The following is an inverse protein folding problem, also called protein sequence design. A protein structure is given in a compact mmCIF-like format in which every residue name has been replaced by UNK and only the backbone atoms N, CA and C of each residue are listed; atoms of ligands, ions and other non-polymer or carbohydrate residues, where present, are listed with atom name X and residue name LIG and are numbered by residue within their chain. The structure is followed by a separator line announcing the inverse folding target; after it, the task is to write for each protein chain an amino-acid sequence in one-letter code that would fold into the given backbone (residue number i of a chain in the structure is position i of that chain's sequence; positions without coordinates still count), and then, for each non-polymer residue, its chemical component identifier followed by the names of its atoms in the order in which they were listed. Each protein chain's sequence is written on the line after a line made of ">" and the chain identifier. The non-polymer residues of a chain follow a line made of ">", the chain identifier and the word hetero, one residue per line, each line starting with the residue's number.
data_IF_327042641061
#
_entry.id   IF_327042641061
#
_cell.length_a   1.000
_cell.length_b   1.000
_cell.length_c   1.000
_cell.angle_alpha   90.00
_cell.angle_beta   90.00
_cell.angle_gamma   90.00
#
_symmetry.space_group_name_H-M   'P 1'
#
loop_
_entity.id
_entity.type
_entity.pdbx_description
1 polymer ?
#
# COMPACT_ATOMS: atom_id res chain seq x y z
N UNK A 1 17.33 3.14 -1.13
CA UNK A 1 16.05 3.38 -1.49
C UNK A 1 15.70 4.20 -0.24
N UNK A 2 14.64 4.77 -1.07
CA UNK A 2 14.06 6.17 -0.39
C UNK A 2 12.27 5.33 0.63
N UNK A 3 12.73 5.46 1.75
CA UNK A 3 11.32 5.34 2.93
C UNK A 3 10.93 6.47 2.95
N UNK A 4 9.65 6.71 2.83
CA UNK A 4 9.14 7.80 2.59
C UNK A 4 8.28 7.59 4.09
N UNK A 5 9.06 8.36 5.32
CA UNK A 5 7.92 8.09 6.57
C UNK A 5 7.27 9.20 6.67
N UNK A 6 5.56 8.62 7.02
CA UNK A 6 4.67 9.77 6.88
C UNK A 6 4.28 10.34 8.18
N UNK A 7 5.31 11.05 8.84
CA UNK A 7 4.88 11.42 9.99
C UNK A 7 3.75 12.78 10.43
N UNK A 8 2.62 12.45 9.45
CA UNK A 8 1.39 13.33 9.35
C UNK A 8 0.56 12.89 10.63
N UNK A 9 0.44 14.18 11.93
CA UNK A 9 -0.28 13.34 12.95
C UNK A 9 -1.48 13.34 12.98
N UNK A 10 -2.20 13.40 11.89
CA UNK A 10 -3.82 12.56 11.75
C UNK A 10 -3.60 10.93 11.08
N UNK A 11 -2.21 10.04 10.49
CA UNK A 11 -1.41 9.22 10.48
C UNK A 11 -1.14 8.82 11.71
N UNK A 12 -0.39 9.72 12.52
CA UNK A 12 0.25 9.04 14.15
C UNK A 12 -1.15 8.86 14.97
N UNK A 13 -2.06 9.46 14.77
CA UNK A 13 -3.54 9.46 15.37
C UNK A 13 -4.53 7.74 15.05
N UNK A 14 -4.22 8.27 14.26
CA UNK A 14 -5.05 6.83 12.84
C UNK A 14 -4.28 5.59 13.73
N UNK A 15 -3.01 5.09 13.46
CA UNK A 15 -1.75 4.39 14.02
C UNK A 15 -2.03 4.17 15.43
N UNK A 16 -2.07 4.95 16.00
CA UNK A 16 -2.41 4.92 17.94
C UNK A 16 -3.67 3.52 17.80
N UNK A 17 -4.79 3.94 17.35
CA UNK A 17 -5.90 2.80 16.97
C UNK A 17 -6.12 2.10 16.80
N UNK A 18 -5.21 2.00 15.37
CA UNK A 18 -5.17 0.37 15.13
C UNK A 18 -3.87 -0.23 15.79
N UNK A 19 -3.12 -0.09 16.68
CA UNK A 19 -1.99 -0.57 17.42
C UNK A 19 -3.00 -1.26 18.78
N UNK A 20 -3.86 -0.36 18.76
CA UNK A 20 -4.56 -0.81 20.42
C UNK A 20 -5.52 -1.81 20.61
N UNK A 21 -5.16 -2.91 21.07
CA UNK A 21 -5.99 -4.63 21.02
C UNK A 21 -7.54 -4.41 21.04
N UNK A 22 -7.69 -3.14 21.97
CA UNK A 22 -8.94 -3.36 22.58
C UNK A 22 -10.13 -2.80 21.04
N UNK A 23 -9.38 -2.16 20.14
CA UNK A 23 -10.25 -1.57 19.00
C UNK A 23 -11.27 -2.96 18.41
N UNK A 24 -12.39 -1.90 18.47
CA UNK A 24 -13.10 -3.60 17.70
C UNK A 24 -12.85 -3.96 15.87
N UNK A 25 -13.22 -4.80 15.38
CA UNK A 25 -12.95 -4.74 13.43
C UNK A 25 -13.87 -3.96 12.96
N UNK A 26 -14.37 -3.11 13.62
CA UNK A 26 -15.61 -2.22 12.82
C UNK A 26 -14.69 -0.90 13.00
N UNK A 27 -14.72 -0.27 14.16
CA UNK A 27 -13.46 0.81 14.48
C UNK A 27 -11.71 0.97 13.53
N UNK A 28 -11.43 -0.49 13.89
CA UNK A 28 -10.30 -1.29 12.76
C UNK A 28 -10.42 -0.75 11.38
N UNK A 29 -11.60 -1.60 10.67
CA UNK A 29 -11.66 -0.45 9.43
C UNK A 29 -11.77 0.47 8.88
N UNK A 30 -12.56 1.32 9.76
CA UNK A 30 -12.69 2.96 9.63
C UNK A 30 -11.58 3.59 10.02
N UNK A 31 -10.56 2.87 10.43
CA UNK A 31 -9.12 3.79 11.01
C UNK A 31 -8.19 3.45 9.94
N UNK A 32 -7.91 2.25 9.45
CA UNK A 32 -7.55 1.86 8.28
C UNK A 32 -8.04 2.16 7.19
N UNK A 33 -9.07 2.62 6.84
CA UNK A 33 -9.28 3.40 5.89
C UNK A 33 -8.77 4.82 5.65
N UNK A 34 -9.06 5.38 7.14
CA UNK A 34 -8.42 6.66 6.86
C UNK A 34 -7.14 7.11 6.76
N UNK A 35 -6.44 5.78 7.43
CA UNK A 35 -5.04 6.01 7.05
C UNK A 35 -4.31 5.69 6.16
N UNK A 36 -5.03 4.69 4.99
CA UNK A 36 -4.61 4.45 3.94
C UNK A 36 -5.09 5.61 2.94
N UNK A 37 -5.96 6.76 2.97
CA UNK A 37 -5.86 7.62 2.44
C UNK A 37 -4.72 8.87 2.28
N UNK A 38 -4.58 8.89 3.80
CA UNK A 38 -2.94 9.84 3.67
C UNK A 38 -1.94 9.00 3.11
N UNK A 39 -1.79 7.76 3.49
CA UNK A 39 -0.85 6.94 2.32
C UNK A 39 -0.53 7.50 1.17
N UNK A 40 -1.91 7.18 0.55
CA UNK A 40 -2.31 6.89 -0.91
C UNK A 40 -2.06 8.22 -1.36
N UNK A 41 -2.47 9.80 -0.39
CA UNK A 41 -2.31 11.09 -1.36
C UNK A 41 -0.98 10.95 -1.19
N UNK A 42 -0.11 10.67 -0.29
CA UNK A 42 1.39 10.81 -0.31
C UNK A 42 2.42 9.99 -0.93
N UNK A 43 1.77 9.00 -1.09
CA UNK A 43 2.51 7.93 -2.52
C UNK A 43 2.16 8.59 -3.93
N UNK A 44 1.01 9.66 -4.28
CA UNK A 44 0.58 9.84 -4.94
C UNK A 44 1.04 11.86 -5.38
N UNK A 45 2.06 12.22 -4.48
CA UNK A 45 1.88 13.77 -4.45
C UNK A 45 2.59 14.33 -6.09
N UNK A 46 3.61 13.53 -6.43
CA UNK A 46 4.08 14.01 -7.50
C UNK A 46 3.38 13.59 -8.91
N UNK A 47 2.21 12.88 -8.93
CA UNK A 47 1.70 12.99 -10.17
C UNK A 47 1.66 13.62 -11.10
N UNK A 48 2.24 13.42 -12.53
CA UNK A 48 2.14 14.57 -13.54
C UNK A 48 0.83 15.12 -13.92
N UNK A 49 0.53 16.43 -14.36
CA UNK A 49 -0.38 17.02 -14.63
C UNK A 49 -0.19 17.40 -15.93
N UNK A 50 -1.41 17.71 -16.85
CA UNK A 50 -1.41 18.49 -17.79
C UNK A 50 -2.65 19.80 -17.38
N UNK A 51 -1.90 21.19 -18.65
CA UNK A 51 -3.25 21.85 -18.57
C UNK A 51 -3.97 21.92 -19.30
N UNK A 52 -5.58 21.63 -19.56
CA UNK A 52 -6.46 22.12 -20.16
C UNK A 52 -7.47 23.28 -19.56
N UNK A 53 -8.32 23.95 -20.20
CA UNK A 53 -9.24 24.35 -20.37
C UNK A 53 -10.68 23.86 -20.16
N UNK A 54 -11.61 24.52 -18.90
CA UNK A 54 -13.36 23.97 -18.55
C UNK A 54 -13.51 25.24 -18.55
N UNK A 55 -15.12 25.35 -19.13
CA UNK A 55 -15.87 26.20 -18.67
C UNK A 55 -16.36 26.51 -17.35
N UNK A 56 -16.45 27.34 -16.54
CA UNK A 56 -16.66 27.75 -15.61
C UNK A 56 -18.12 28.52 -15.71
N UNK A 57 -19.07 28.53 -14.33
CA UNK A 57 -19.83 29.44 -14.49
C UNK A 57 -20.27 31.02 -15.03
N UNK A 58 -18.83 31.28 -15.33
CA UNK A 58 -18.65 33.00 -15.68
C UNK A 58 -17.70 32.92 -16.64
N UNK A 59 -16.85 31.99 -17.12
CA UNK A 59 -15.82 32.39 -18.03
C UNK A 59 -14.84 30.77 -18.18
N UNK A 60 -14.45 30.93 -19.24
CA UNK A 60 -12.97 29.67 -19.41
C UNK A 60 -11.92 30.22 -18.88
N UNK A 61 -11.52 28.68 -17.91
CA UNK A 61 -10.44 28.80 -17.08
C UNK A 61 -9.13 27.48 -17.44
N UNK A 62 -8.35 27.95 -17.36
CA UNK A 62 -7.49 27.05 -17.32
C UNK A 62 -6.66 26.47 -16.20
N UNK A 63 -6.97 24.78 -16.08
CA UNK A 63 -6.53 24.06 -14.91
C UNK A 63 -5.94 22.94 -15.16
N UNK A 64 -5.83 22.45 -14.37
CA UNK A 64 -4.62 21.13 -14.94
C UNK A 64 -5.11 19.65 -13.85
N UNK A 65 -5.18 19.40 -14.54
CA UNK A 65 -5.73 17.31 -14.77
C UNK A 65 -4.32 16.70 -14.33
N UNK A 66 -4.65 15.66 -13.34
CA UNK A 66 -3.95 14.48 -13.34
C UNK A 66 -3.51 13.70 -14.95
N UNK A 67 -2.75 13.50 -15.00
CA UNK A 67 -2.32 12.95 -17.07
C UNK A 67 -1.79 11.48 -16.54
N UNK A 68 -2.16 10.59 -15.46
CA UNK A 68 -1.32 9.66 -15.24
C UNK A 68 -2.45 8.53 -15.41
N UNK A 69 -2.17 7.35 -15.58
CA UNK A 69 -2.75 6.07 -15.73
C UNK A 69 -2.30 5.57 -14.19
N UNK A 70 -3.12 5.07 -13.30
CA UNK A 70 -2.90 4.67 -12.16
C UNK A 70 -3.45 3.38 -11.58
N UNK A 71 -2.86 2.29 -11.57
CA UNK A 71 -3.08 0.80 -10.58
C UNK A 71 -3.12 0.85 -9.71
N UNK A 72 -4.00 0.40 -8.61
CA UNK A 72 -3.74 -0.36 -7.45
C UNK A 72 -3.66 -1.50 -7.04
N UNK A 73 -3.18 -2.27 -6.36
CA UNK A 73 -2.86 -3.62 -6.44
C UNK A 73 -2.93 -4.11 -5.16
N UNK A 74 -3.39 -4.68 -4.43
CA UNK A 74 -4.10 -5.10 -3.07
C UNK A 74 -3.01 -6.73 -3.06
N UNK A 75 -2.62 -6.56 -2.16
CA UNK A 75 -2.13 -7.82 -1.65
C UNK A 75 -2.68 -8.74 -0.82
N UNK A 76 -3.58 -9.66 -1.43
CA UNK A 76 -4.83 -10.42 -0.94
C UNK A 76 -4.40 -11.05 0.49
N UNK A 77 -5.20 -10.96 1.40
CA UNK A 77 -6.74 -10.83 2.14
C UNK A 77 -5.89 -8.99 2.71
N UNK A 78 -5.29 -8.96 3.49
CA UNK A 78 -5.04 -7.45 4.12
C UNK A 78 -5.30 -6.40 3.45
N UNK A 79 -4.72 -6.25 2.13
CA UNK A 79 -4.39 -5.17 1.46
C UNK A 79 -5.85 -4.44 0.81
N UNK A 80 -6.54 -5.75 0.55
CA UNK A 80 -8.05 -5.35 0.25
C UNK A 80 -8.77 -3.87 1.36
N UNK A 81 -8.19 -4.01 2.64
CA UNK A 81 -8.71 -3.10 3.87
C UNK A 81 -8.07 -1.57 3.52
N UNK A 82 -7.25 -1.62 2.34
CA UNK A 82 -6.45 -0.26 1.61
C UNK A 82 -7.10 0.33 0.44
N UNK A 83 -7.96 -0.85 0.00
CA UNK A 83 -7.82 -0.92 -1.37
C UNK A 83 -8.78 0.44 -1.77
N UNK A 84 -10.65 0.49 -1.03
CA UNK A 84 -11.23 1.38 -0.99
C UNK A 84 -10.79 3.16 -1.05
N UNK A 85 -9.86 2.99 0.18
CA UNK A 85 -9.03 4.33 0.42
C UNK A 85 -8.48 5.14 -0.95
N UNK A 86 -7.91 4.01 -1.55
CA UNK A 86 -7.39 4.63 -2.67
C UNK A 86 -8.24 4.98 -4.22
N UNK A 87 -9.50 3.61 -4.18
CA UNK A 87 -10.32 4.29 -4.94
C UNK A 87 -11.27 5.75 -5.19
N UNK A 88 -11.65 5.96 -4.28
CA UNK A 88 -12.23 7.00 -3.35
C UNK A 88 -11.72 8.44 -3.76
N UNK A 89 -10.19 8.46 -3.74
CA UNK A 89 -9.59 9.79 -4.06
C UNK A 89 -8.92 9.55 -5.58
N UNK A 90 -9.08 7.80 -6.07
CA UNK A 90 -8.64 8.11 -7.57
C UNK A 90 -9.82 7.30 -8.42
N UNK A 91 -11.23 7.54 -8.40
CA UNK A 91 -12.18 6.92 -8.90
C UNK A 91 -11.97 5.79 -9.94
N UNK A 92 -10.76 6.58 -11.21
CA UNK A 92 -10.31 6.43 -12.31
C UNK A 92 -9.52 5.31 -12.43
N UNK A 93 -8.89 4.62 -11.18
CA UNK A 93 -7.88 3.77 -11.12
C UNK A 93 -8.16 2.16 -11.55
N UNK A 94 -7.28 1.75 -12.40
CA UNK A 94 -7.26 0.64 -12.31
C UNK A 94 -7.20 -0.88 -11.66
N UNK A 95 -7.87 -2.32 -11.24
CA UNK A 95 -7.24 -2.55 -10.14
C UNK A 95 -6.91 -4.12 -10.34
N UNK A 96 -5.76 -4.19 -9.48
CA UNK A 96 -5.03 -6.08 -10.04
C UNK A 96 -5.00 -6.07 -8.83
N UNK A 97 -5.13 -7.55 -8.70
CA UNK A 97 -4.81 -8.49 -7.19
C UNK A 97 -3.88 -9.53 -7.15
N UNK A 98 -2.89 -9.47 -6.11
CA UNK A 98 -2.19 -10.51 -5.79
C UNK A 98 -2.59 -11.34 -4.91
N UNK A 99 -2.70 -12.69 -4.95
CA UNK A 99 -3.29 -13.59 -3.69
C UNK A 99 -2.13 -14.23 -3.59
N UNK A 100 -1.37 -13.84 -2.45
CA UNK A 100 -0.02 -14.67 -1.96
C UNK A 100 -0.12 -15.24 -0.30
N UNK A 101 0.26 -16.52 -0.49
CA UNK A 101 -0.04 -16.64 0.81
C UNK A 101 1.65 -17.32 1.59
N UNK A 102 2.16 -17.41 2.67
CA UNK A 102 3.05 -18.10 3.30
C UNK A 102 2.90 -19.15 3.43
N UNK A 103 3.86 -19.95 3.15
CA UNK A 103 4.20 -21.43 4.01
C UNK A 103 4.78 -21.16 5.16
N UNK A 104 3.75 -21.45 6.33
CA UNK A 104 3.58 -21.82 7.87
C UNK A 104 5.37 -21.88 8.41
N UNK A 105 5.75 -22.66 7.92
CA UNK A 105 7.13 -23.31 8.21
C UNK A 105 8.59 -22.78 7.77
N UNK A 106 8.21 -22.59 6.15
CA UNK A 106 9.16 -21.79 5.64
C UNK A 106 9.36 -20.56 5.39
N UNK A 107 8.22 -19.90 5.58
CA UNK A 107 7.86 -18.30 5.79
C UNK A 107 8.50 -18.06 3.83
N UNK A 108 8.13 -18.88 3.00
CA UNK A 108 8.28 -18.24 1.86
C UNK A 108 6.67 -18.15 1.08
N UNK A 109 7.04 -17.42 0.40
CA UNK A 109 5.71 -16.34 -0.06
C UNK A 109 5.23 -17.43 -1.21
N UNK A 110 4.43 -18.23 -1.95
CA UNK A 110 3.90 -18.00 -2.79
C UNK A 110 2.59 -17.60 -3.67
N UNK A 111 2.24 -17.67 -4.70
CA UNK A 111 1.57 -17.11 -5.36
C UNK A 111 0.05 -18.34 -5.67
N UNK A 112 -1.06 -17.86 -4.89
CA UNK A 112 -2.24 -18.09 -5.35
C UNK A 112 -2.86 -17.97 -6.45
N UNK A 113 -2.70 -16.88 -6.70
CA UNK A 113 -3.92 -16.31 -7.55
C UNK A 113 -3.08 -14.82 -8.22
N UNK A 114 -3.33 -14.42 -9.32
CA UNK A 114 -3.05 -12.92 -9.97
C UNK A 114 -3.74 -12.69 -10.84
N UNK A 115 -3.97 -11.18 -11.00
CA UNK A 115 -5.50 -10.46 -11.80
C UNK A 115 -4.91 -9.11 -11.67
N UNK A 116 -4.19 -8.79 -12.99
CA UNK A 116 -3.30 -7.74 -13.40
C UNK A 116 -3.77 -6.95 -14.62
N UNK A 117 -4.07 -5.96 -14.41
CA UNK A 117 -4.83 -4.98 -15.79
C UNK A 117 -3.58 -5.41 -16.49
N UNK A 118 -3.81 -4.99 -18.11
CA UNK A 118 -2.87 -5.11 -19.19
C UNK A 118 -2.03 -3.64 -19.23
N UNK A 119 -0.76 -4.02 -19.79
CA UNK A 119 -0.01 -2.36 -20.11
C UNK A 119 0.13 -1.63 -18.95
N UNK A 120 1.27 -2.58 -18.10
CA UNK A 120 1.61 -1.28 -17.07
C UNK A 120 2.90 -0.66 -17.01
N UNK A 121 2.98 -0.53 -18.04
CA UNK A 121 4.40 -0.38 -18.27
C UNK A 121 4.18 1.73 -17.89
N UNK A 122 3.75 2.35 -18.31
CA UNK A 122 3.75 3.98 -18.32
C UNK A 122 2.58 3.98 -17.21
N UNK A 123 2.32 2.99 -16.05
CA UNK A 123 1.41 3.54 -15.10
C UNK A 123 1.79 3.02 -13.70
N UNK A 124 1.16 4.29 -12.71
CA UNK A 124 1.82 4.51 -11.51
C UNK A 124 1.05 3.33 -10.91
N UNK A 125 1.94 2.38 -10.38
CA UNK A 125 1.55 1.19 -9.73
C UNK A 125 1.37 1.40 -8.16
N UNK A 126 0.37 1.25 -7.22
CA UNK A 126 0.30 1.24 -6.02
C UNK A 126 0.10 -0.25 -5.53
N UNK A 127 1.33 -0.72 -5.17
CA UNK A 127 1.03 -2.10 -4.14
C UNK A 127 1.35 -1.76 -2.75
N UNK A 128 -0.34 -2.11 -2.68
CA UNK A 128 -0.93 -2.07 -0.64
C UNK A 128 -1.14 -3.02 -0.11
N UNK A 129 -0.32 -3.51 0.87
CA UNK A 129 -0.27 -4.29 2.25
C UNK A 129 0.52 -3.47 3.18
N UNK A 130 -0.60 -3.89 4.05
CA UNK A 130 -0.50 -2.98 5.49
C UNK A 130 0.50 -3.19 6.19
N UNK A 131 1.27 -4.56 6.10
CA UNK A 131 2.37 -5.17 6.92
C UNK A 131 3.98 -5.47 5.63
N UNK A 132 4.30 -4.67 6.19
CA UNK A 132 6.11 -4.90 5.64
C UNK A 132 6.70 -5.57 6.99
N UNK A 133 6.82 -6.83 6.95
CA UNK A 133 7.30 -7.93 7.77
C UNK A 133 8.22 -8.07 7.34
N UNK A 134 8.41 -9.96 6.85
CA UNK A 134 9.74 -10.06 6.11
C UNK A 134 10.34 -9.85 4.78
N UNK A 135 9.67 -8.90 4.31
CA UNK A 135 9.51 -8.46 2.92
C UNK A 135 9.14 -9.52 1.74
N UNK A 136 8.91 -11.19 1.97
CA UNK A 136 8.58 -12.37 1.20
C UNK A 136 7.51 -12.11 0.50
N UNK A 137 6.34 -11.78 0.83
CA UNK A 137 5.13 -11.41 -0.15
C UNK A 137 5.79 -10.13 -0.85
N UNK A 138 5.90 -8.97 -0.44
CA UNK A 138 6.16 -7.75 -0.95
C UNK A 138 6.90 -7.56 -2.25
N UNK A 139 8.11 -8.70 -1.93
CA UNK A 139 9.55 -8.97 -3.02
C UNK A 139 8.43 -10.10 -4.38
N UNK A 140 7.68 -10.98 -3.74
CA UNK A 140 7.14 -11.91 -4.87
C UNK A 140 6.10 -10.99 -5.11
N UNK A 141 5.45 -10.26 -4.60
CA UNK A 141 4.44 -9.20 -5.11
C UNK A 141 5.00 -8.43 -6.51
N UNK A 142 6.34 -7.71 -6.12
CA UNK A 142 7.03 -7.02 -6.79
C UNK A 142 7.56 -7.62 -8.30
N UNK A 143 8.19 -8.93 -8.35
CA UNK A 143 8.51 -9.95 -9.17
C UNK A 143 7.39 -9.89 -9.86
N UNK A 144 6.50 -9.84 -9.51
CA UNK A 144 5.36 -10.78 -10.61
C UNK A 144 4.75 -9.07 -11.51
N UNK A 145 4.72 -7.72 -10.66
CA UNK A 145 4.50 -6.87 -11.13
C UNK A 145 5.27 -6.34 -12.16
N UNK A 146 6.75 -6.36 -12.10
CA UNK A 146 8.11 -5.82 -12.88
C UNK A 146 8.08 -7.01 -14.38
N UNK A 147 7.71 -8.49 -14.00
CA UNK A 147 7.43 -9.85 -15.04
C UNK A 147 6.25 -9.01 -15.96
N UNK A 148 5.56 -8.47 -15.81
CA UNK A 148 4.02 -8.03 -16.70
C UNK A 148 4.38 -6.17 -16.82
N UNK A 149 5.45 -5.82 -17.06
CA UNK A 149 6.44 -4.65 -17.32
C UNK A 149 6.08 -3.73 -16.45
N UNK A 150 5.59 -3.34 -15.37
CA UNK A 150 5.16 -2.52 -14.53
C UNK A 150 6.94 -2.05 -14.55
N UNK A 151 6.99 -0.09 -14.19
CA UNK A 151 8.09 0.12 -14.14
C UNK A 151 8.17 1.42 -12.78
N UNK A 152 6.77 2.13 -12.60
CA UNK A 152 6.92 2.71 -11.48
C UNK A 152 6.02 2.26 -10.70
N UNK A 153 6.83 1.58 -9.38
CA UNK A 153 5.96 0.73 -8.60
C UNK A 153 6.47 1.37 -6.96
N UNK A 154 4.99 1.29 -6.43
CA UNK A 154 5.08 2.38 -5.44
C UNK A 154 4.79 1.42 -3.76
N UNK A 155 5.30 0.96 -2.91
CA UNK A 155 5.15 0.06 -2.35
C UNK A 155 4.35 0.97 -0.88
N UNK A 156 3.04 0.61 -0.38
CA UNK A 156 2.56 1.45 0.57
C UNK A 156 2.07 0.40 2.01
N UNK A 157 2.38 0.58 3.11
CA UNK A 157 2.12 0.40 3.83
C UNK A 157 1.64 1.04 5.29
N UNK A 158 1.13 0.44 6.08
CA UNK A 158 0.98 1.13 7.03
C UNK A 158 1.50 0.94 8.61
N UNK A 159 2.25 -0.70 8.57
CA UNK A 159 3.54 -0.94 9.53
C UNK A 159 4.98 -1.70 9.18
N UNK A 160 5.89 -1.05 8.87
CA UNK A 160 7.07 -1.90 8.50
C UNK A 160 7.80 -2.09 9.11
N UNK A 161 8.99 -3.28 9.70
CA UNK A 161 9.92 -3.32 9.63
C UNK A 161 10.99 -3.35 9.16
N UNK A 162 12.42 -2.87 9.58
CA UNK A 162 13.60 -2.93 9.08
C UNK A 162 14.15 -4.11 8.56
N UNK A 163 13.80 -5.26 8.66
CA UNK A 163 14.02 -7.08 7.65
C UNK A 163 13.52 -6.64 6.52
N UNK A 164 12.11 -6.02 6.58
CA UNK A 164 11.29 -6.08 4.93
C UNK A 164 11.79 -5.41 4.05
N UNK A 165 12.24 -4.09 4.76
CA UNK A 165 13.04 -2.87 4.33
C UNK A 165 14.04 -3.55 3.30
N UNK A 166 15.00 -4.31 4.31
CA UNK A 166 15.89 -4.21 3.65
C UNK A 166 15.80 -5.28 2.92
N UNK A 167 15.15 -6.45 2.93
CA UNK A 167 14.82 -7.53 1.98
C UNK A 167 14.48 -7.41 0.69
N UNK A 168 13.63 -5.77 0.15
CA UNK A 168 12.96 -5.00 -0.80
C UNK A 168 14.69 -3.88 -1.42
N UNK A 169 15.26 -3.42 -0.26
CA UNK A 169 15.91 -2.37 -0.85
C UNK A 169 17.09 -3.49 -1.59
N UNK A 170 17.75 -4.54 -0.87
CA UNK A 170 18.27 -5.45 -1.24
C UNK A 170 18.43 -6.05 -3.26
N UNK A 171 17.14 -6.33 -3.24
CA UNK A 171 16.61 -7.16 -4.52
C UNK A 171 16.49 -5.85 -5.46
N UNK A 172 15.73 -4.45 -5.00
CA UNK A 172 14.97 -3.25 -5.67
C UNK A 172 15.41 -2.21 -5.07
N UNK A 173 16.72 -1.31 -5.30
CA UNK A 173 17.25 -0.51 -4.48
C UNK A 173 16.13 0.74 -5.14
N UNK A 174 15.89 0.57 -6.03
CA UNK A 174 14.87 1.91 -6.48
C UNK A 174 13.39 2.06 -6.15
N UNK A 175 13.01 1.08 -5.49
CA UNK A 175 11.39 1.04 -5.36
C UNK A 175 11.20 1.91 -4.17
N UNK A 176 10.11 2.52 -4.16
CA UNK A 176 9.75 3.38 -2.91
C UNK A 176 8.81 2.91 -2.02
N UNK A 177 9.03 3.14 -0.91
CA UNK A 177 8.31 2.28 -0.01
C UNK A 177 7.45 4.05 0.67
N UNK A 178 5.98 3.90 1.06
CA UNK A 178 5.62 4.58 1.86
C UNK A 178 4.87 3.93 3.03
N UNK A 179 5.55 4.65 4.15
CA UNK A 179 4.73 3.94 5.62
C UNK A 179 4.69 5.16 6.38
N UNK A 180 3.98 4.94 7.69
CA UNK A 180 3.46 6.33 8.84
C UNK A 180 4.56 5.81 10.03
N UNK A 181 5.11 4.18 10.05
CA UNK A 181 5.88 3.76 11.03
C UNK A 181 7.07 2.54 10.70
N UNK A 182 8.02 2.52 10.91
CA UNK A 182 8.61 1.67 11.05
C UNK A 182 9.51 1.28 12.40
N UNK A 183 8.85 0.08 12.67
CA UNK A 183 9.19 -0.64 13.49
C UNK A 183 10.18 -1.33 14.34
N UNK A 184 9.92 -1.44 15.44
CA UNK A 184 11.73 -2.05 16.39
C UNK A 184 12.40 -2.95 15.18
N UNK A 185 11.49 -4.15 15.11
CA UNK A 185 12.36 -5.14 14.37
C UNK A 185 11.10 -6.68 14.83
N UNK A 186 11.14 -7.45 13.78
CA UNK A 186 10.47 -8.86 13.76
C UNK A 186 10.64 -9.85 15.29
N UNK A 187 9.29 -10.58 15.64
CA UNK A 187 9.90 -11.69 16.69
C UNK A 187 9.92 -12.61 16.12
N UNK A 188 10.46 -13.98 16.95
CA UNK A 188 10.46 -14.68 16.31
C UNK A 188 9.72 -16.09 15.36
N UNK A 189 8.25 -15.35 15.54
CA UNK A 189 6.92 -15.74 14.96
C UNK A 189 6.95 -15.00 13.54
N UNK A 190 7.86 -13.63 13.50
CA UNK A 190 8.00 -13.14 11.78
C UNK A 190 6.62 -11.84 12.17
N UNK A 191 6.46 -11.44 13.02
CA UNK A 191 5.49 -10.81 13.42
C UNK A 191 6.26 -9.35 13.94
N UNK A 192 5.83 -8.51 13.35
CA UNK A 192 6.50 -7.35 13.93
C UNK A 192 5.92 -6.31 15.58
N UNK A 193 7.58 -5.97 16.31
CA UNK A 193 7.18 -5.30 16.97
C UNK A 193 7.29 -4.03 17.73
N UNK A 194 6.62 -3.23 17.75
CA UNK A 194 5.06 -3.56 18.63
C UNK A 194 3.98 -4.42 17.61
N UNK A 195 4.24 -3.27 16.65
CA UNK A 195 3.27 -3.57 15.51
C UNK A 195 1.89 -3.55 15.97
N UNK A 196 0.88 -4.01 15.50
CA UNK A 196 -0.86 -4.19 15.64
C UNK A 196 -1.46 -5.54 15.72
N UNK A 197 -0.74 -6.59 15.20
CA UNK A 197 -1.05 -7.37 15.64
C UNK A 197 -1.25 -8.28 14.10
N UNK A 198 -1.86 -9.50 13.60
CA UNK A 198 -2.36 -9.96 12.52
C UNK A 198 -3.41 -8.68 12.03
N UNK A 199 -3.16 -8.04 11.04
CA UNK A 199 -3.96 -7.14 10.55
C UNK A 199 -5.24 -7.31 9.41
N UNK A 200 -4.91 -8.69 8.85
CA UNK A 200 -6.14 -9.66 8.22
C UNK A 200 -7.09 -10.00 9.02
N UNK A 201 -6.96 -10.42 10.94
CA UNK A 201 -7.60 -11.00 11.46
C UNK A 201 -8.85 -9.84 12.21
N UNK A 202 -7.37 -8.86 12.36
CA UNK A 202 -8.29 -7.92 13.19
C UNK A 202 -9.05 -6.94 11.98
N UNK A 203 -8.91 -6.98 10.45
CA UNK A 203 -10.06 -6.16 9.72
C UNK A 203 -11.05 -7.27 9.82
N UNK A 204 -11.16 -8.19 9.49
CA UNK A 204 -12.28 -9.45 9.49
C UNK A 204 -12.97 -10.19 10.30
N UNK A 205 -12.39 -10.10 11.94
CA UNK A 205 -12.76 -10.45 12.60
C UNK A 205 -12.76 -12.27 13.05
N UNK A 206 -11.66 -12.66 12.40
CA UNK A 206 -11.65 -13.67 12.06
C UNK A 206 -10.13 -14.78 12.99
N UNK A 207 -10.18 -13.84 13.97
CA UNK A 207 -9.41 -14.21 15.32
C UNK A 207 -10.06 -15.32 16.31
#
# INVERSE_FOLDING_TARGET
>A
MPVHLIEHPLAQDALATLRDARTDPGAFRQTARRISVLLALEALRDLPTIATTVDTPLESATVRRVAADIVVVPVLRAGLGMLDAVLDLVPGARVGHLGLQRDERTAVASKYYSKLPPDLRDSYVLMVDPMLATGGSALTGLDLLLAEGATNIRVVCIVSAPEGIAVLHNAYPEIEIFTPAVDRQLNEYKFILPGLGDFGDRLYGTI
#
